data_IF_373738444100
#
_entry.id   IF_373738444100
#
_cell.length_a   1.000
_cell.length_b   1.000
_cell.length_c   1.000
_cell.angle_alpha   90.00
_cell.angle_beta   90.00
_cell.angle_gamma   90.00
#
_symmetry.space_group_name_H-M   'P 1'
#
loop_
_entity.id
_entity.type
_entity.pdbx_description
1 polymer ?
#
# COMPACT_ATOMS: atom_id res chain seq x y z
N UNK A 1 120.21 -149.28 127.87
CA UNK A 1 119.86 -147.92 127.86
C UNK A 1 120.19 -146.81 127.42
N UNK A 2 120.70 -146.63 125.83
CA UNK A 2 121.16 -145.32 125.28
C UNK A 2 119.59 -144.23 125.19
N UNK A 3 119.88 -143.67 126.26
CA UNK A 3 119.01 -142.68 126.62
C UNK A 3 119.02 -141.53 125.21
N UNK A 4 117.83 -141.25 124.54
CA UNK A 4 118.07 -140.42 123.62
C UNK A 4 117.35 -138.82 123.60
N UNK A 5 117.83 -137.75 123.25
CA UNK A 5 118.01 -136.65 123.88
C UNK A 5 116.59 -136.02 123.32
N UNK A 6 115.92 -134.95 123.92
CA UNK A 6 115.06 -134.24 123.81
C UNK A 6 114.76 -132.89 122.23
N UNK A 7 116.33 -132.89 122.03
CA UNK A 7 116.26 -132.50 120.12
C UNK A 7 116.00 -133.80 119.44
N UNK A 8 116.20 -134.20 119.20
CA UNK A 8 116.16 -135.62 118.72
C UNK A 8 114.55 -136.03 118.37
N UNK A 9 113.70 -135.86 119.35
CA UNK A 9 112.45 -136.37 119.34
C UNK A 9 112.18 -134.90 118.07
N UNK A 10 112.22 -133.68 118.32
CA UNK A 10 111.93 -132.39 117.74
C UNK A 10 112.44 -132.61 116.09
N UNK A 11 113.71 -133.01 116.22
CA UNK A 11 113.67 -133.57 114.88
C UNK A 11 113.02 -134.96 114.20
N UNK A 12 112.63 -135.90 114.83
CA UNK A 12 112.03 -136.50 114.39
C UNK A 12 110.41 -136.35 113.95
N UNK A 13 109.58 -135.09 114.63
CA UNK A 13 108.67 -134.80 114.63
C UNK A 13 108.52 -134.01 113.59
N UNK A 14 109.65 -133.35 112.96
CA UNK A 14 109.45 -132.38 111.85
C UNK A 14 109.85 -133.19 110.84
N UNK A 15 110.69 -134.13 110.90
CA UNK A 15 110.78 -135.38 109.65
C UNK A 15 109.46 -136.22 109.92
N UNK A 16 109.15 -136.50 110.37
CA UNK A 16 107.32 -137.05 110.85
C UNK A 16 106.33 -136.26 109.87
N UNK A 17 105.94 -135.15 110.26
CA UNK A 17 105.56 -134.15 109.22
C UNK A 17 106.14 -134.21 107.80
N UNK A 18 107.29 -134.14 107.98
CA UNK A 18 108.17 -133.89 106.10
C UNK A 18 107.85 -135.25 105.62
N UNK A 19 107.85 -136.31 106.40
CA UNK A 19 107.84 -137.84 105.82
C UNK A 19 106.18 -137.97 105.73
N UNK A 20 105.61 -137.43 106.12
CA UNK A 20 103.86 -137.21 106.18
C UNK A 20 103.43 -136.52 104.92
N UNK A 21 104.08 -135.24 104.71
CA UNK A 21 103.53 -134.26 103.63
C UNK A 21 104.28 -135.26 102.24
N UNK A 22 105.40 -136.01 102.66
CA UNK A 22 105.67 -136.56 101.61
C UNK A 22 105.15 -137.91 101.15
N UNK A 23 104.67 -138.46 102.09
CA UNK A 23 103.39 -139.31 101.95
C UNK A 23 102.30 -139.01 101.19
N UNK A 24 101.68 -138.01 101.92
CA UNK A 24 100.18 -137.40 100.83
C UNK A 24 100.28 -137.03 99.45
N UNK A 25 102.05 -136.74 99.07
CA UNK A 25 102.52 -135.77 98.10
C UNK A 25 102.79 -137.00 97.36
N UNK A 26 103.52 -138.00 97.83
CA UNK A 26 103.75 -139.55 96.81
C UNK A 26 102.38 -140.48 96.85
N UNK A 27 101.37 -140.07 97.37
CA UNK A 27 100.29 -141.21 97.32
C UNK A 27 99.64 -140.28 95.70
N UNK A 28 99.94 -138.84 95.94
CA UNK A 28 99.38 -138.15 94.64
C UNK A 28 100.18 -138.03 93.30
N UNK A 29 101.34 -138.25 93.45
CA UNK A 29 102.78 -138.49 92.64
C UNK A 29 102.45 -139.97 91.89
N UNK A 30 102.84 -140.74 92.83
CA UNK A 30 102.72 -141.90 92.44
C UNK A 30 101.61 -142.64 91.90
N UNK A 31 100.22 -142.19 92.07
CA UNK A 31 98.98 -142.34 91.66
C UNK A 31 98.93 -141.67 90.36
N UNK A 32 99.32 -142.42 89.49
CA UNK A 32 99.09 -141.95 88.08
C UNK A 32 97.80 -141.66 87.79
N UNK A 33 96.95 -141.74 88.31
CA UNK A 33 95.60 -141.61 87.97
C UNK A 33 95.65 -140.18 88.19
N UNK A 34 95.88 -139.73 89.76
CA UNK A 34 95.42 -138.21 90.26
C UNK A 34 96.26 -137.45 89.66
N UNK A 35 97.91 -137.97 89.24
CA UNK A 35 98.63 -136.81 88.17
C UNK A 35 98.40 -136.64 87.23
N UNK A 36 97.57 -137.33 86.67
CA UNK A 36 97.39 -136.81 84.91
C UNK A 36 95.80 -136.16 85.41
N UNK A 37 94.79 -136.82 85.86
CA UNK A 37 93.58 -136.42 86.31
C UNK A 37 93.16 -136.01 87.56
N UNK A 38 93.57 -135.56 88.51
CA UNK A 38 93.68 -134.33 89.77
C UNK A 38 92.57 -133.40 89.63
N UNK A 39 91.51 -133.71 90.58
CA UNK A 39 90.99 -132.08 91.15
C UNK A 39 90.09 -132.58 91.79
N UNK A 40 89.90 -131.40 92.78
CA UNK A 40 88.72 -131.59 94.12
C UNK A 40 87.60 -131.09 93.19
N UNK A 41 86.12 -131.80 93.05
CA UNK A 41 84.92 -132.79 92.50
C UNK A 41 84.38 -131.72 93.44
N UNK A 42 84.34 -131.52 94.81
CA UNK A 42 83.53 -130.41 95.75
C UNK A 42 83.79 -129.53 95.71
N UNK A 43 84.91 -128.72 95.45
CA UNK A 43 85.33 -127.20 95.07
C UNK A 43 84.88 -126.96 93.75
N UNK A 44 84.65 -127.78 93.06
CA UNK A 44 84.36 -127.62 91.48
C UNK A 44 82.77 -127.70 91.16
N UNK A 45 81.75 -128.29 92.58
CA UNK A 45 80.54 -128.41 92.27
C UNK A 45 80.10 -127.16 93.28
N UNK A 46 80.79 -126.53 93.94
CA UNK A 46 80.74 -125.69 94.73
C UNK A 46 80.58 -124.08 93.55
N UNK A 47 81.80 -123.98 92.68
CA UNK A 47 82.35 -123.22 92.13
C UNK A 47 80.77 -122.98 91.11
N UNK A 48 80.37 -124.50 90.47
CA UNK A 48 79.50 -124.56 89.17
C UNK A 48 78.28 -124.04 90.04
N UNK A 49 77.77 -124.56 90.81
CA UNK A 49 76.73 -123.93 91.56
C UNK A 49 76.75 -122.44 92.01
N UNK A 50 78.27 -121.75 92.23
CA UNK A 50 78.00 -120.46 92.43
C UNK A 50 77.65 -119.70 91.20
N UNK A 51 78.27 -119.91 89.87
CA UNK A 51 78.49 -119.98 88.72
C UNK A 51 76.82 -119.84 88.08
N UNK A 52 75.98 -120.76 88.96
CA UNK A 52 74.45 -121.19 88.33
C UNK A 52 74.07 -119.82 89.08
N UNK A 53 74.17 -119.66 90.22
CA UNK A 53 73.28 -118.38 91.15
C UNK A 53 73.82 -117.52 90.56
N UNK A 54 75.25 -117.08 89.91
CA UNK A 54 75.35 -115.51 89.32
C UNK A 54 74.56 -115.56 87.91
N UNK A 55 74.70 -116.38 87.02
CA UNK A 55 73.71 -116.50 85.57
C UNK A 55 72.23 -116.62 86.28
N UNK A 56 72.07 -116.93 87.29
CA UNK A 56 70.43 -117.20 87.53
C UNK A 56 69.99 -115.85 88.08
N UNK A 57 70.99 -115.12 88.28
CA UNK A 57 70.65 -113.55 89.09
C UNK A 57 70.80 -112.42 88.01
N UNK A 58 72.04 -113.20 86.91
CA UNK A 58 71.91 -112.09 85.83
C UNK A 58 71.00 -112.44 84.57
N UNK A 59 70.37 -113.51 84.65
CA UNK A 59 69.29 -113.79 83.99
C UNK A 59 67.84 -113.04 84.71
N UNK A 60 67.32 -112.90 85.74
CA UNK A 60 66.81 -112.67 86.54
C UNK A 60 66.64 -110.49 86.37
N UNK A 61 67.98 -110.34 86.28
CA UNK A 61 68.31 -109.13 85.58
C UNK A 61 67.66 -108.75 84.85
N UNK A 62 68.11 -109.22 83.87
CA UNK A 62 67.54 -109.06 82.35
C UNK A 62 66.50 -108.73 81.99
N UNK A 63 65.92 -110.00 82.50
CA UNK A 63 64.17 -110.59 82.63
C UNK A 63 63.20 -109.19 82.89
N UNK A 64 64.17 -108.42 84.27
CA UNK A 64 63.70 -107.19 84.72
C UNK A 64 63.31 -105.95 83.71
N UNK A 65 64.46 -105.95 83.29
CA UNK A 65 65.03 -105.11 82.16
C UNK A 65 63.61 -105.01 81.28
N UNK A 66 63.98 -106.70 80.52
CA UNK A 66 63.33 -106.85 79.41
C UNK A 66 61.18 -105.95 79.42
N UNK A 67 61.15 -106.88 80.94
CA UNK A 67 59.84 -106.10 81.30
C UNK A 67 59.23 -105.06 81.15
N UNK A 68 60.77 -104.10 81.79
CA UNK A 68 60.41 -102.62 81.97
C UNK A 68 60.65 -102.12 80.82
N UNK A 69 61.24 -102.59 79.60
CA UNK A 69 61.46 -102.18 78.45
C UNK A 69 60.13 -102.53 77.44
N UNK A 70 59.47 -103.44 77.64
CA UNK A 70 58.11 -103.55 77.32
C UNK A 70 57.24 -102.65 77.81
N UNK A 71 57.09 -102.62 78.99
CA UNK A 71 56.20 -101.49 79.87
C UNK A 71 56.38 -100.09 79.05
N UNK A 72 57.65 -99.93 79.24
CA UNK A 72 58.12 -98.35 78.23
C UNK A 72 57.70 -98.27 76.89
N UNK A 73 57.62 -99.38 75.99
CA UNK A 73 57.32 -99.67 74.48
C UNK A 73 55.68 -99.26 74.74
N UNK A 74 54.86 -100.46 75.49
CA UNK A 74 53.84 -99.94 75.42
C UNK A 74 52.89 -98.42 76.09
N UNK A 75 53.90 -97.81 76.90
CA UNK A 75 53.38 -96.58 76.88
C UNK A 75 53.59 -95.79 76.08
N UNK A 76 54.90 -95.61 75.75
CA UNK A 76 54.98 -95.23 74.10
C UNK A 76 53.98 -95.28 72.70
N UNK A 77 53.76 -96.31 72.56
CA UNK A 77 52.63 -96.72 71.99
C UNK A 77 50.95 -95.68 72.43
N UNK A 78 51.06 -96.25 73.42
CA UNK A 78 49.68 -95.27 73.58
C UNK A 78 50.29 -93.90 73.57
N UNK A 79 50.66 -93.06 74.03
CA UNK A 79 51.59 -91.87 73.79
C UNK A 79 51.51 -91.53 72.45
N UNK A 80 51.98 -92.02 71.65
CA UNK A 80 51.88 -91.90 70.04
C UNK A 80 50.34 -91.68 69.41
N UNK A 81 49.74 -92.98 69.79
CA UNK A 81 48.01 -92.80 69.84
C UNK A 81 47.20 -91.48 70.09
N UNK A 82 47.43 -91.13 71.51
CA UNK A 82 47.28 -89.87 72.02
C UNK A 82 47.38 -88.41 71.09
N UNK A 83 48.60 -88.78 70.71
CA UNK A 83 49.43 -87.49 70.11
C UNK A 83 48.51 -87.52 68.57
N UNK A 84 48.30 -88.59 67.55
CA UNK A 84 48.11 -88.61 66.75
C UNK A 84 46.37 -88.57 66.78
N UNK A 85 45.52 -89.21 67.66
CA UNK A 85 43.85 -88.24 67.86
C UNK A 85 43.87 -87.23 67.96
N UNK A 86 45.14 -85.83 68.81
CA UNK A 86 44.70 -84.77 69.24
C UNK A 86 45.67 -83.88 68.21
N UNK A 87 46.80 -84.85 67.29
CA UNK A 87 46.65 -83.80 66.16
C UNK A 87 45.75 -84.00 64.60
N UNK A 88 44.81 -84.87 65.09
CA UNK A 88 43.57 -85.55 63.98
C UNK A 88 42.45 -84.55 64.47
N UNK A 89 42.08 -83.95 65.79
CA UNK A 89 41.32 -83.44 66.57
C UNK A 89 41.39 -81.85 66.11
N UNK A 90 42.46 -81.17 66.39
CA UNK A 90 43.23 -80.40 66.02
C UNK A 90 43.10 -79.81 64.29
N UNK A 91 43.42 -80.72 63.49
CA UNK A 91 43.58 -80.39 61.80
C UNK A 91 41.91 -80.38 61.46
N UNK A 92 40.93 -81.46 62.55
CA UNK A 92 39.40 -81.06 62.59
C UNK A 92 38.95 -79.69 62.66
N UNK A 93 39.41 -79.16 64.00
CA UNK A 93 38.99 -78.24 64.44
C UNK A 93 39.19 -76.51 63.51
N UNK A 94 40.46 -76.69 62.84
CA UNK A 94 40.81 -76.02 62.17
C UNK A 94 40.40 -75.88 60.57
N UNK A 95 39.88 -77.25 60.07
CA UNK A 95 39.16 -76.96 59.34
C UNK A 95 37.53 -77.00 59.42
N UNK A 96 37.49 -76.97 60.48
CA UNK A 96 35.84 -76.60 60.67
C UNK A 96 35.94 -74.84 60.65
N UNK A 97 36.99 -74.59 61.57
CA UNK A 97 37.01 -73.05 61.65
C UNK A 97 37.31 -72.31 60.28
N UNK A 98 38.28 -72.70 59.58
CA UNK A 98 38.31 -72.47 57.97
C UNK A 98 37.01 -72.42 57.42
N UNK A 99 36.28 -73.36 57.42
CA UNK A 99 34.85 -73.55 56.19
C UNK A 99 33.99 -72.70 57.24
N UNK A 100 33.95 -72.04 58.61
CA UNK A 100 32.71 -71.92 58.77
C UNK A 100 33.50 -69.96 58.92
N UNK A 101 34.41 -69.46 58.81
CA UNK A 101 34.62 -68.22 59.18
C UNK A 101 35.81 -67.74 58.26
N UNK A 102 36.54 -68.64 57.04
CA UNK A 102 37.53 -68.15 56.24
C UNK A 102 36.75 -68.25 54.94
N UNK A 103 35.81 -68.09 54.59
CA UNK A 103 35.14 -68.52 53.36
C UNK A 103 35.25 -67.02 52.35
N UNK A 104 35.78 -67.21 50.99
CA UNK A 104 35.97 -66.31 50.44
C UNK A 104 34.91 -65.27 50.21
N UNK A 105 33.43 -65.58 50.71
CA UNK A 105 32.64 -64.44 50.69
C UNK A 105 32.18 -63.64 51.67
N UNK A 106 32.86 -63.90 52.95
CA UNK A 106 33.36 -63.36 53.95
C UNK A 106 34.51 -62.43 54.16
N UNK A 107 35.12 -62.25 53.02
CA UNK A 107 36.05 -61.21 52.89
C UNK A 107 35.77 -59.95 52.93
N UNK A 108 36.70 -58.99 53.38
CA UNK A 108 36.40 -57.64 53.21
C UNK A 108 36.42 -56.87 51.65
N UNK A 109 36.84 -57.28 51.21
CA UNK A 109 37.04 -56.88 49.42
C UNK A 109 36.28 -57.91 48.78
N UNK A 110 35.80 -59.05 49.23
CA UNK A 110 34.77 -59.63 48.47
C UNK A 110 33.74 -59.10 47.54
N UNK A 111 32.93 -58.02 47.75
CA UNK A 111 32.41 -57.50 46.79
C UNK A 111 32.94 -56.84 45.30
N UNK A 112 34.41 -56.63 45.62
CA UNK A 112 35.26 -56.15 44.27
C UNK A 112 35.59 -57.78 43.77
N UNK A 113 35.81 -59.11 44.18
CA UNK A 113 35.99 -60.14 43.42
C UNK A 113 35.04 -61.39 42.96
N UNK A 114 33.76 -60.45 43.61
CA UNK A 114 32.51 -61.67 43.38
C UNK A 114 32.44 -61.24 41.28
N UNK A 115 32.25 -62.86 41.36
CA UNK A 115 32.21 -63.48 39.85
C UNK A 115 31.00 -62.41 39.24
N UNK A 116 29.98 -62.34 40.13
CA UNK A 116 28.76 -61.72 40.05
C UNK A 116 28.06 -60.22 40.27
N UNK A 117 29.38 -59.78 40.79
CA UNK A 117 29.17 -57.76 40.73
C UNK A 117 28.69 -56.86 39.60
N UNK A 118 28.90 -57.51 38.64
CA UNK A 118 28.32 -56.66 37.20
C UNK A 118 26.71 -57.25 36.90
N UNK A 119 26.56 -58.35 37.48
CA UNK A 119 24.86 -58.57 37.13
C UNK A 119 24.44 -58.04 38.67
N UNK A 120 25.14 -57.87 39.45
CA UNK A 120 23.99 -57.22 40.97
C UNK A 120 23.77 -55.67 40.61
N UNK A 121 25.35 -54.95 40.18
CA UNK A 121 25.10 -54.00 39.43
C UNK A 121 24.15 -53.17 39.33
N UNK A 122 23.65 -51.86 39.20
CA UNK A 122 22.61 -51.44 38.73
C UNK A 122 23.04 -50.35 37.12
N UNK A 123 22.81 -50.05 36.65
CA UNK A 123 22.89 -49.55 35.52
C UNK A 123 23.14 -48.01 36.29
N UNK A 124 24.42 -47.55 35.69
CA UNK A 124 25.16 -45.83 35.81
C UNK A 124 23.27 -44.71 35.95
N UNK A 125 22.90 -44.99 34.48
CA UNK A 125 21.39 -44.10 34.25
C UNK A 125 20.51 -45.46 33.95
N UNK A 126 19.71 -45.36 34.97
CA UNK A 126 18.40 -46.10 34.88
C UNK A 126 17.14 -45.63 34.24
N UNK A 127 16.98 -43.77 34.54
CA UNK A 127 16.17 -43.15 34.00
C UNK A 127 16.69 -41.49 34.21
N UNK A 128 15.72 -41.07 33.53
CA UNK A 128 16.04 -39.30 33.01
C UNK A 128 15.69 -38.64 34.31
N UNK A 129 15.10 -39.08 35.42
CA UNK A 129 14.53 -38.65 36.56
C UNK A 129 15.37 -39.34 37.75
N UNK A 130 16.13 -40.30 37.45
CA UNK A 130 17.11 -40.72 38.60
C UNK A 130 17.79 -39.38 39.18
N UNK A 131 17.43 -39.74 40.73
CA UNK A 131 17.56 -38.94 41.80
C UNK A 131 19.32 -39.12 41.74
N UNK A 132 19.39 -40.25 41.65
CA UNK A 132 21.27 -40.29 42.09
C UNK A 132 21.93 -39.65 40.80
N UNK A 133 21.63 -39.42 39.80
CA UNK A 133 22.12 -38.79 38.75
C UNK A 133 22.52 -37.23 39.27
N UNK A 134 23.41 -36.61 39.71
CA UNK A 134 23.45 -35.39 40.11
C UNK A 134 24.61 -35.28 39.24
N UNK A 135 24.65 -33.70 39.05
CA UNK A 135 25.69 -32.76 37.99
C UNK A 135 27.24 -32.98 37.97
N UNK A 136 27.59 -33.58 39.16
CA UNK A 136 29.19 -34.18 38.86
C UNK A 136 29.32 -35.99 38.49
N UNK A 137 27.84 -36.56 38.81
CA UNK A 137 28.27 -37.56 38.13
C UNK A 137 28.27 -37.85 36.60
N UNK A 138 28.01 -37.11 36.00
CA UNK A 138 28.43 -36.70 34.31
C UNK A 138 26.67 -37.80 33.35
N UNK A 139 26.34 -37.96 34.09
CA UNK A 139 25.61 -39.67 33.81
C UNK A 139 24.14 -38.99 32.57
N UNK A 140 23.84 -37.27 32.86
CA UNK A 140 23.00 -36.41 32.18
C UNK A 140 22.76 -35.34 32.15
N UNK A 141 23.32 -34.85 30.35
CA UNK A 141 23.89 -33.34 30.25
C UNK A 141 21.77 -33.04 29.91
N UNK A 142 22.12 -31.64 29.73
CA UNK A 142 20.79 -30.65 29.91
C UNK A 142 20.64 -30.74 28.47
N UNK A 143 21.96 -30.32 27.64
CA UNK A 143 21.64 -30.42 25.99
C UNK A 143 21.04 -31.38 25.39
N UNK A 144 21.34 -33.15 25.98
CA UNK A 144 20.52 -33.66 24.97
C UNK A 144 19.35 -33.37 24.44
N UNK A 145 18.30 -33.05 25.16
CA UNK A 145 16.95 -32.46 24.97
C UNK A 145 16.03 -33.81 24.03
N UNK A 146 15.78 -34.89 24.61
CA UNK A 146 15.24 -35.73 24.29
C UNK A 146 13.80 -35.26 23.78
N UNK A 147 13.34 -34.07 24.10
CA UNK A 147 11.89 -34.01 23.39
C UNK A 147 12.30 -33.15 22.05
N UNK A 148 13.36 -33.11 21.38
CA UNK A 148 13.99 -32.08 20.27
C UNK A 148 12.75 -32.62 19.03
N UNK A 149 12.15 -33.73 18.97
CA UNK A 149 11.44 -34.26 17.83
C UNK A 149 10.25 -33.77 18.31
N UNK A 150 9.36 -33.42 19.28
CA UNK A 150 7.97 -33.23 19.56
C UNK A 150 8.16 -31.19 19.52
N UNK A 151 9.25 -30.58 19.94
CA UNK A 151 9.46 -29.35 19.83
C UNK A 151 9.45 -29.06 18.24
N UNK A 152 10.37 -29.53 17.77
CA UNK A 152 10.46 -29.28 16.33
C UNK A 152 8.70 -29.66 15.54
N UNK A 153 8.01 -30.53 15.78
CA UNK A 153 6.88 -30.97 15.33
C UNK A 153 6.34 -29.30 15.51
N UNK A 154 5.67 -29.25 17.01
CA UNK A 154 5.32 -27.80 17.06
C UNK A 154 5.39 -26.93 16.46
N UNK A 155 6.98 -26.22 16.25
CA UNK A 155 7.21 -24.98 15.49
C UNK A 155 6.74 -25.44 13.69
N UNK A 156 6.96 -26.69 13.53
CA UNK A 156 6.30 -26.74 12.36
C UNK A 156 4.99 -26.51 12.38
N UNK A 157 4.09 -27.26 13.00
CA UNK A 157 2.77 -26.81 13.33
C UNK A 157 2.80 -25.15 13.46
N UNK A 158 2.82 -24.62 13.94
CA UNK A 158 3.07 -23.06 14.35
C UNK A 158 3.34 -22.29 13.14
N UNK A 159 4.91 -22.61 12.61
CA UNK A 159 4.92 -22.16 11.30
C UNK A 159 3.71 -22.03 10.38
N UNK A 160 2.96 -23.63 9.76
CA UNK A 160 2.32 -23.85 8.99
C UNK A 160 1.25 -23.24 9.29
N UNK A 161 0.74 -22.70 10.43
CA UNK A 161 -0.45 -22.02 10.66
C UNK A 161 -0.46 -20.67 10.26
N UNK A 162 0.76 -20.11 10.95
CA UNK A 162 1.08 -18.47 10.46
C UNK A 162 0.87 -18.35 8.98
N UNK A 163 1.69 -19.12 7.92
CA UNK A 163 1.44 -19.25 6.66
C UNK A 163 0.15 -19.49 6.03
N UNK A 164 -0.54 -20.26 6.52
CA UNK A 164 -2.12 -20.45 6.09
C UNK A 164 -2.74 -19.30 6.71
N UNK A 165 -2.36 -18.31 8.07
CA UNK A 165 -3.05 -16.96 8.39
C UNK A 165 -2.69 -15.86 7.39
N UNK A 166 -1.59 -16.09 6.86
CA UNK A 166 -1.28 -14.83 5.84
C UNK A 166 -1.88 -14.96 4.56
N UNK A 167 -1.59 -16.34 4.03
CA UNK A 167 -2.47 -16.80 2.80
C UNK A 167 -4.07 -16.08 2.75
N UNK A 168 -4.79 -15.96 3.55
CA UNK A 168 -6.12 -15.94 3.85
C UNK A 168 -6.30 -14.33 4.05
N UNK A 169 -5.38 -13.97 4.99
CA UNK A 169 -5.68 -12.54 4.89
C UNK A 169 -5.08 -12.17 3.42
N UNK A 170 -3.58 -11.94 2.99
CA UNK A 170 -3.48 -11.94 0.85
C UNK A 170 -4.81 -12.09 0.33
N UNK A 171 -5.40 -13.58 0.28
CA UNK A 171 -6.83 -13.53 -0.07
C UNK A 171 -7.66 -12.45 0.29
N UNK A 172 -8.20 -12.27 1.05
CA UNK A 172 -9.14 -10.90 1.41
C UNK A 172 -8.82 -9.93 1.67
N UNK A 173 -7.33 -9.43 1.00
CA UNK A 173 -6.87 -8.35 1.20
C UNK A 173 -6.94 -8.22 -0.19
N UNK A 174 -6.72 -8.73 -1.30
CA UNK A 174 -6.92 -9.56 -3.20
C UNK A 174 -7.76 -9.35 -3.26
N UNK A 175 -9.11 -9.86 -2.36
CA UNK A 175 -10.20 -10.24 -3.17
C UNK A 175 -11.12 -8.21 -2.77
N UNK A 176 -10.87 -7.67 -1.45
CA UNK A 176 -11.33 -5.81 -1.37
C UNK A 176 -10.75 -5.88 -2.38
N UNK A 177 -9.57 -5.57 -2.63
CA UNK A 177 -9.17 -4.64 -3.51
C UNK A 177 -10.08 -4.81 -4.96
N UNK A 178 -9.69 -6.21 -5.82
CA UNK A 178 -10.64 -6.35 -6.42
C UNK A 178 -12.30 -5.89 -6.81
N UNK A 179 -12.88 -6.13 -5.78
CA UNK A 179 -14.27 -5.02 -5.47
C UNK A 179 -14.25 -3.91 -5.95
N UNK A 180 -13.67 -3.12 -4.92
CA UNK A 180 -13.03 -1.39 -4.89
C UNK A 180 -13.02 -0.80 -6.44
N UNK A 181 -12.00 -2.13 -6.50
CA UNK A 181 -11.53 -1.64 -8.50
C UNK A 181 -12.62 -1.81 -8.94
N UNK A 182 -13.59 -3.18 -9.47
CA UNK A 182 -14.99 -3.11 -10.00
C UNK A 182 -15.99 -1.81 -9.53
N UNK A 183 -15.87 -1.76 -8.15
CA UNK A 183 -16.93 -0.42 -7.83
C UNK A 183 -16.41 0.80 -8.78
N UNK A 184 -15.18 0.84 -8.49
CA UNK A 184 -14.55 1.77 -9.22
C UNK A 184 -14.77 2.39 -10.83
N UNK A 185 -14.71 1.10 -11.71
CA UNK A 185 -15.03 0.75 -12.73
C UNK A 185 -16.27 1.09 -12.89
N UNK A 186 -17.19 0.42 -12.29
CA UNK A 186 -18.96 0.97 -12.44
C UNK A 186 -19.29 2.73 -12.55
N UNK A 187 -18.71 3.09 -11.38
CA UNK A 187 -19.04 4.44 -10.74
C UNK A 187 -18.18 5.42 -12.30
N UNK A 188 -17.05 5.16 -12.79
CA UNK A 188 -16.58 5.65 -14.00
C UNK A 188 -17.93 5.67 -14.86
N UNK A 189 -17.85 4.21 -15.70
CA UNK A 189 -18.74 4.03 -16.49
C UNK A 189 -20.52 4.73 -16.48
N UNK A 190 -20.33 4.86 -15.12
CA UNK A 190 -21.66 5.91 -14.83
C UNK A 190 -21.68 7.17 -15.61
N UNK A 191 -20.10 7.79 -14.60
CA UNK A 191 -19.70 9.54 -15.42
C UNK A 191 -19.95 9.07 -16.59
N UNK A 192 -19.40 8.56 -17.53
CA UNK A 192 -19.32 8.59 -19.03
C UNK A 192 -20.80 8.67 -19.56
N UNK A 193 -21.20 7.48 -18.94
CA UNK A 193 -23.08 7.38 -19.70
C UNK A 193 -23.59 8.88 -19.33
N UNK A 194 -23.63 9.58 -18.11
CA UNK A 194 -24.38 10.78 -17.85
C UNK A 194 -23.14 11.82 -18.44
N UNK A 195 -22.00 12.04 -18.56
CA UNK A 195 -21.38 13.09 -19.54
C UNK A 195 -21.97 12.76 -20.90
N UNK A 196 -22.22 11.62 -21.78
CA UNK A 196 -22.87 10.99 -22.98
C UNK A 196 -24.35 11.91 -23.07
N UNK A 197 -24.91 11.82 -22.45
CA UNK A 197 -26.31 12.12 -21.77
C UNK A 197 -26.41 13.81 -22.00
N UNK A 198 -25.65 14.26 -21.12
CA UNK A 198 -25.17 15.80 -20.84
C UNK A 198 -24.96 16.34 -22.38
N UNK A 199 -23.96 15.96 -22.77
CA UNK A 199 -23.42 16.32 -23.92
C UNK A 199 -24.58 16.77 -25.24
N UNK A 200 -25.40 15.19 -25.03
CA UNK A 200 -26.44 14.83 -26.13
C UNK A 200 -27.46 15.83 -25.79
N UNK A 201 -27.75 16.56 -24.99
CA UNK A 201 -29.39 17.23 -23.93
C UNK A 201 -28.35 18.39 -24.48
N UNK A 202 -27.20 19.11 -24.24
CA UNK A 202 -26.42 20.49 -24.54
C UNK A 202 -26.46 20.49 -26.18
N UNK A 203 -26.16 19.45 -26.95
CA UNK A 203 -26.21 19.86 -28.56
C UNK A 203 -28.08 19.69 -28.79
N UNK A 204 -28.56 19.32 -28.25
CA UNK A 204 -30.04 19.33 -28.74
C UNK A 204 -30.70 20.43 -28.27
N UNK A 205 -30.37 21.06 -26.98
CA UNK A 205 -30.64 22.44 -26.42
C UNK A 205 -30.26 23.65 -27.56
N UNK A 206 -28.88 23.65 -27.82
CA UNK A 206 -28.19 24.37 -29.11
C UNK A 206 -29.20 24.30 -30.09
N UNK A 207 -29.35 23.55 -30.82
CA UNK A 207 -30.03 23.32 -31.75
C UNK A 207 -31.21 23.62 -31.88
N UNK A 208 -31.93 23.68 -30.98
CA UNK A 208 -33.51 24.50 -30.94
C UNK A 208 -33.30 25.47 -30.43
N UNK A 209 -32.47 26.12 -29.67
CA UNK A 209 -32.19 28.01 -29.48
C UNK A 209 -32.09 28.30 -30.96
N UNK A 210 -30.78 27.73 -31.74
CA UNK A 210 -30.34 28.04 -33.16
C UNK A 210 -32.10 28.17 -34.12
N UNK A 211 -32.67 27.16 -33.93
CA UNK A 211 -33.67 27.11 -34.55
C UNK A 211 -34.96 28.27 -34.24
N UNK A 212 -35.10 28.61 -33.13
CA UNK A 212 -35.77 29.27 -32.78
C UNK A 212 -35.35 30.89 -33.08
N UNK A 213 -34.03 31.16 -32.99
CA UNK A 213 -33.39 32.30 -33.81
C UNK A 213 -33.33 32.38 -34.65
N UNK A 214 -33.55 31.27 -35.93
CA UNK A 214 -33.58 31.56 -37.04
C UNK A 214 -34.92 31.89 -37.55
N UNK A 215 -36.08 31.33 -36.94
CA UNK A 215 -37.52 31.42 -37.08
C UNK A 215 -37.54 33.29 -36.72
N UNK A 216 -37.07 33.44 -35.53
CA UNK A 216 -37.35 34.84 -35.01
C UNK A 216 -36.67 36.07 -36.10
N UNK A 217 -35.40 35.95 -36.54
CA UNK A 217 -34.84 36.71 -37.67
C UNK A 217 -34.65 36.81 -39.15
N UNK A 218 -36.02 35.43 -39.37
CA UNK A 218 -36.87 35.14 -40.47
C UNK A 218 -38.35 36.20 -40.46
N UNK A 219 -39.04 36.01 -38.86
CA UNK A 219 -40.05 36.82 -38.75
C UNK A 219 -39.56 38.49 -38.77
N UNK A 220 -38.44 38.44 -38.13
CA UNK A 220 -38.08 39.66 -38.21
C UNK A 220 -37.60 40.71 -39.47
N UNK A 221 -37.38 39.60 -40.62
CA UNK A 221 -37.14 40.33 -41.83
C UNK A 221 -38.29 40.59 -42.69
N UNK A 222 -39.59 39.44 -42.66
CA UNK A 222 -40.38 39.64 -43.09
C UNK A 222 -41.39 40.88 -42.53
N UNK A 223 -41.18 41.15 -41.07
CA UNK A 223 -41.91 42.34 -40.60
C UNK A 223 -41.32 43.64 -41.22
N UNK A 224 -39.74 43.57 -41.29
CA UNK A 224 -38.72 44.52 -41.93
C UNK A 224 -39.38 45.01 -43.67
N UNK A 225 -39.61 44.07 -44.34
CA UNK A 225 -40.00 44.15 -45.57
C UNK A 225 -41.44 44.88 -45.37
N UNK A 226 -42.25 44.42 -44.75
CA UNK A 226 -43.99 44.49 -44.61
C UNK A 226 -43.46 46.21 -44.45
N UNK A 227 -42.90 46.41 -43.54
CA UNK A 227 -42.95 48.04 -42.82
C UNK A 227 -42.37 48.95 -43.87
N UNK A 228 -41.07 48.42 -44.79
CA UNK A 228 -40.46 48.73 -45.99
C UNK A 228 -42.19 49.19 -47.27
N UNK A 229 -42.58 47.76 -47.36
CA UNK A 229 -43.52 48.06 -48.63
C UNK A 229 -44.93 49.53 -47.90
N UNK A 230 -45.32 49.26 -46.93
CA UNK A 230 -45.67 50.21 -46.21
C UNK A 230 -45.68 51.62 -46.30
N UNK A 231 -44.53 52.04 -46.04
CA UNK A 231 -43.35 52.95 -46.04
C UNK A 231 -43.72 53.39 -47.21
N UNK A 232 -43.08 52.55 -48.14
CA UNK A 232 -43.53 52.55 -49.83
C UNK A 232 -44.67 53.11 -50.13
N UNK A 233 -45.84 52.51 -50.01
CA UNK A 233 -47.34 53.50 -49.87
C UNK A 233 -47.17 54.82 -49.68
N UNK A 234 -47.15 54.64 -48.50
CA UNK A 234 -47.08 55.78 -47.76
C UNK A 234 -46.59 57.18 -48.80
N UNK A 235 -45.10 57.11 -48.51
CA UNK A 235 -44.06 57.61 -49.86
C UNK A 235 -44.83 58.08 -50.99
N UNK A 236 -45.80 57.13 -51.62
CA UNK A 236 -46.50 56.99 -52.46
C UNK A 236 -47.53 58.16 -52.69
N UNK A 237 -48.44 57.39 -52.22
CA UNK A 237 -49.43 58.66 -50.78
C UNK A 237 -48.97 60.03 -51.00
N UNK A 238 -47.84 60.13 -50.36
CA UNK A 238 -47.86 61.55 -50.08
C UNK A 238 -47.24 62.10 -50.98
N UNK A 239 -46.57 61.80 -51.76
CA UNK A 239 -46.23 62.20 -53.26
C UNK A 239 -47.67 62.75 -54.02
N UNK A 240 -47.89 61.40 -54.37
CA UNK A 240 -49.66 61.97 -54.92
C UNK A 240 -50.53 63.17 -54.29
N UNK A 241 -50.11 63.09 -52.75
CA UNK A 241 -51.09 64.44 -52.39
C UNK A 241 -50.08 65.83 -52.32
N UNK A 242 -49.07 65.58 -52.19
CA UNK A 242 -48.18 66.76 -52.52
C UNK A 242 -48.50 67.44 -53.95
N UNK A 243 -48.44 66.58 -54.93
CA UNK A 243 -48.82 66.44 -56.47
C UNK A 243 -49.88 67.30 -56.98
N UNK A 244 -51.00 66.72 -56.08
CA UNK A 244 -52.36 67.02 -56.01
C UNK A 244 -52.73 68.68 -55.83
N UNK A 245 -52.26 69.01 -54.28
CA UNK A 245 -51.74 70.02 -53.67
C UNK A 245 -51.39 70.81 -54.37
N UNK A 246 -50.03 70.76 -55.35
CA UNK A 246 -49.43 71.60 -55.67
C UNK A 246 -50.51 72.12 -57.57
N UNK A 247 -50.87 71.05 -58.30
CA UNK A 247 -51.74 70.65 -59.48
C UNK A 247 -52.78 72.16 -58.73
N UNK A 248 -54.00 71.86 -57.93
CA UNK A 248 -54.64 72.66 -57.41
C UNK A 248 -54.26 73.93 -56.88
N UNK A 249 -53.21 74.30 -56.12
CA UNK A 249 -52.41 75.45 -55.64
C UNK A 249 -53.27 76.53 -56.48
N UNK A 250 -53.18 77.53 -56.24
CA UNK A 250 -53.47 79.11 -56.87
C UNK A 250 -52.16 79.25 -57.41
N UNK A 251 -50.83 78.76 -57.15
CA UNK A 251 -49.87 79.35 -58.24
C UNK A 251 -49.67 78.78 -59.69
N UNK A 252 -49.95 77.41 -59.31
CA UNK A 252 -50.31 76.45 -61.09
C UNK A 252 -51.31 77.23 -61.60
N UNK A 253 -52.44 76.93 -60.88
CA UNK A 253 -53.72 77.08 -61.39
C UNK A 253 -53.95 78.64 -62.12
N UNK A 254 -52.43 79.57 -61.67
CA UNK A 254 -52.81 80.33 -62.23
C UNK A 254 -54.13 81.73 -61.61
N UNK A 255 -54.97 81.05 -60.69
CA UNK A 255 -56.05 81.82 -60.24
C UNK A 255 -56.30 83.29 -60.04
N UNK A 256 -57.20 83.94 -61.17
CA UNK A 256 -57.28 85.40 -60.85
C UNK A 256 -57.91 86.24 -59.50
N UNK A 257 -58.37 85.21 -58.70
CA UNK A 257 -58.98 85.61 -57.56
C UNK A 257 -57.65 86.28 -56.55
N UNK A 258 -56.69 85.41 -56.81
CA UNK A 258 -55.58 85.47 -56.23
C UNK A 258 -55.37 87.33 -55.55
N UNK A 259 -55.31 88.07 -57.11
CA UNK A 259 -55.71 89.31 -57.00
C UNK A 259 -56.51 90.31 -56.26
N UNK A 260 -57.12 89.53 -55.64
CA UNK A 260 -58.59 90.20 -54.68
C UNK A 260 -58.38 90.85 -53.66
N UNK A 261 -58.11 91.91 -53.46
CA UNK A 261 -58.07 92.26 -51.99
C UNK A 261 -58.99 91.99 -51.06
N UNK A 262 -58.66 91.92 -49.74
CA UNK A 262 -59.59 91.37 -48.80
C UNK A 262 -60.04 92.62 -48.59
N UNK A 263 -59.70 94.40 -48.89
CA UNK A 263 -60.13 95.24 -48.74
C UNK A 263 -61.27 96.06 -49.21
N UNK A 264 -61.48 95.12 -50.57
CA UNK A 264 -62.78 95.32 -51.32
C UNK A 264 -62.64 94.73 -52.61
N UNK A 265 -63.44 94.61 -53.49
CA UNK A 265 -63.75 94.10 -54.84
C UNK A 265 -63.20 94.71 -55.88
N UNK A 266 -63.04 96.57 -55.72
CA UNK A 266 -62.15 97.26 -56.59
C UNK A 266 -61.00 97.45 -56.21
N UNK A 267 -60.11 96.77 -55.15
CA UNK A 267 -58.86 97.25 -55.26
C UNK A 267 -58.06 95.83 -55.31
N UNK A 268 -56.93 95.65 -55.73
CA UNK A 268 -56.68 94.50 -56.68
C UNK A 268 -54.75 94.62 -56.00
N UNK A 269 -54.02 93.61 -55.44
CA UNK A 269 -52.85 93.20 -54.92
C UNK A 269 -51.55 93.50 -55.79
N UNK A 270 -51.66 94.40 -56.09
CA UNK A 270 -50.50 94.97 -57.10
C UNK A 270 -49.25 93.86 -57.34
N UNK A 271 -48.98 93.30 -56.44
CA UNK A 271 -47.58 91.69 -56.80
C UNK A 271 -48.72 90.95 -57.36
N UNK A 272 -49.61 90.51 -57.20
CA UNK A 272 -50.26 89.34 -57.70
C UNK A 272 -51.40 89.80 -58.81
N UNK A 273 -51.38 90.88 -59.56
CA UNK A 273 -52.34 91.32 -60.40
C UNK A 273 -51.57 90.83 -61.60
N UNK A 274 -53.17 89.64 -62.25
CA UNK A 274 -52.46 88.93 -63.61
C UNK A 274 -53.35 89.66 -65.02
N UNK A 275 -53.34 90.72 -64.65
CA UNK A 275 -54.33 91.24 -66.05
C UNK A 275 -55.79 91.68 -65.61
N UNK A 276 -56.36 92.16 -66.60
CA UNK A 276 -57.81 92.35 -66.76
C UNK A 276 -58.68 91.31 -67.33
N UNK A 277 -59.51 90.78 -66.49
CA UNK A 277 -60.64 90.01 -66.53
C UNK A 277 -61.09 89.88 -68.18
N UNK A 278 -61.65 88.36 -68.46
CA UNK A 278 -62.43 88.45 -70.07
C UNK A 278 -63.63 89.60 -70.28
N UNK A 279 -64.05 89.27 -69.16
CA UNK A 279 -64.97 90.39 -68.94
C UNK A 279 -65.11 92.36 -68.84
N UNK A 280 -64.32 92.20 -68.36
CA UNK A 280 -63.87 93.72 -68.21
C UNK A 280 -62.93 94.15 -69.65
N UNK A 281 -62.23 93.09 -70.67
CA UNK A 281 -61.68 93.24 -71.78
C UNK A 281 -63.30 93.37 -72.74
N UNK A 282 -64.10 92.67 -72.69
CA UNK A 282 -64.91 92.26 -73.58
C UNK A 282 -65.96 94.25 -73.12
N UNK A 283 -65.96 94.37 -72.03
CA UNK A 283 -66.84 95.62 -71.98
C UNK A 283 -65.72 96.85 -72.32
N UNK A 284 -64.70 96.53 -72.28
CA UNK A 284 -63.59 97.62 -73.41
C UNK A 284 -63.76 97.77 -74.71
N UNK A 285 -63.53 96.78 -75.33
CA UNK A 285 -64.33 96.28 -76.39
C UNK A 285 -65.33 96.67 -77.16
N UNK A 286 -66.68 96.64 -76.34
CA UNK A 286 -67.97 97.34 -76.72
C UNK A 286 -67.84 98.48 -76.26
N UNK A 287 -67.43 99.30 -75.43
CA UNK A 287 -67.19 100.73 -75.00
C UNK A 287 -66.23 101.55 -76.40
N UNK A 288 -65.23 100.55 -76.98
CA UNK A 288 -64.54 101.06 -78.44
C UNK A 288 -65.36 101.11 -79.33
N UNK A 289 -65.98 100.06 -79.52
CA UNK A 289 -67.10 99.82 -81.19
C UNK A 289 -68.12 100.96 -80.82
N UNK A 290 -68.43 101.55 -79.26
CA UNK A 290 -69.64 102.82 -79.33
C UNK A 290 -68.76 103.50 -79.50
N UNK A 291 -67.93 104.02 -79.45
CA UNK A 291 -66.91 105.21 -79.50
C UNK A 291 -66.84 105.28 -80.80
N UNK A 292 -66.83 104.05 -81.97
CA UNK A 292 -66.18 104.68 -83.33
C UNK A 292 -67.45 104.79 -83.92
N UNK A 293 -68.70 104.16 -83.77
CA UNK A 293 -69.97 104.56 -83.49
C UNK A 293 -70.51 106.04 -83.56
N UNK A 294 -70.18 106.56 -82.42
CA UNK A 294 -70.63 107.84 -81.93
C UNK A 294 -69.56 108.53 -82.66
N UNK A 295 -67.78 108.38 -83.02
CA UNK A 295 -67.45 109.42 -84.06
C UNK A 295 -67.81 109.43 -85.16
N UNK A 296 -67.91 108.43 -85.69
CA UNK A 296 -68.42 108.07 -87.41
C UNK A 296 -70.12 109.20 -87.53
N UNK A 297 -70.61 109.13 -86.40
CA UNK A 297 -72.18 109.99 -86.27
C UNK A 297 -71.43 111.59 -86.16
N UNK A 298 -70.65 111.59 -85.53
CA UNK A 298 -70.04 113.09 -85.15
C UNK A 298 -69.47 113.96 -86.74
N UNK A 299 -69.08 113.01 -87.66
CA UNK A 299 -67.71 112.97 -88.73
C UNK A 299 -69.62 113.52 -89.83
N UNK A 300 -70.14 112.66 -89.55
CA UNK A 300 -71.48 112.91 -90.28
C UNK A 300 -72.34 113.99 -90.26
N UNK A 301 -72.45 114.90 -88.96
CA UNK A 301 -73.01 115.92 -88.26
C UNK A 301 -71.75 117.48 -88.79
N UNK A 302 -70.73 117.04 -88.65
CA UNK A 302 -69.70 117.99 -89.19
C UNK A 302 -69.61 118.26 -90.75
N UNK A 303 -69.94 117.16 -91.39
CA UNK A 303 -69.88 117.31 -93.27
C UNK A 303 -71.26 117.94 -93.51
N UNK A 304 -72.28 118.04 -92.75
CA UNK A 304 -73.81 118.60 -92.56
C UNK A 304 -73.41 120.07 -92.57
N UNK A 305 -72.70 120.26 -91.02
CA UNK A 305 -72.63 121.49 -90.84
C UNK A 305 -71.42 122.14 -91.58
N UNK A 306 -70.69 121.79 -92.08
CA UNK A 306 -69.76 122.39 -93.48
C UNK A 306 -70.53 122.89 -94.98
N UNK A 307 -71.28 121.79 -95.29
CA UNK A 307 -72.54 121.60 -96.22
C UNK A 307 -72.74 123.42 -96.07
N UNK A 308 -73.70 123.11 -95.08
CA UNK A 308 -74.94 124.29 -94.96
C UNK A 308 -73.70 125.82 -94.68
N UNK A 309 -72.28 125.56 -94.07
CA UNK A 309 -71.49 126.41 -94.20
C UNK A 309 -71.41 127.41 -95.24
N UNK A 310 -71.22 126.63 -96.20
CA UNK A 310 -70.64 127.05 -97.49
C UNK A 310 -71.23 127.34 -98.72
N UNK A 311 -72.61 126.93 -98.07
CA UNK A 311 -74.03 127.85 -98.98
C UNK A 311 -74.18 128.78 -98.55
N UNK A 312 -74.11 129.14 -97.20
CA UNK A 312 -74.47 130.25 -96.60
C UNK A 312 -73.44 131.32 -97.27
N UNK A 313 -72.29 130.83 -96.76
CA UNK A 313 -70.86 131.93 -98.10
C UNK A 313 -71.32 131.94 -99.06
N UNK A 314 -71.58 131.32 -99.92
CA UNK A 314 -71.55 131.44 -101.68
C UNK A 314 -73.09 132.27 -101.72
N UNK A 315 -73.85 132.54 -101.16
CA UNK A 315 -74.63 133.31 -101.19
C UNK A 315 -74.55 134.78 -100.84
N UNK A 316 -74.20 135.02 -99.22
CA UNK A 316 -73.51 136.27 -98.76
C UNK A 316 -72.17 136.58 -100.07
N UNK A 317 -70.96 135.75 -100.58
CA UNK A 317 -70.62 136.73 -101.74
C UNK A 317 -71.17 136.69 -102.87
N UNK A 318 -72.21 136.52 -103.11
CA UNK A 318 -73.27 136.82 -104.33
C UNK A 318 -73.97 138.15 -103.81
N UNK A 319 -74.24 138.20 -102.60
CA UNK A 319 -74.95 139.83 -102.07
C UNK A 319 -73.82 140.57 -101.70
N UNK A 320 -72.62 140.55 -101.77
CA UNK A 320 -71.60 141.63 -101.26
C UNK A 320 -71.41 142.08 -102.91
N UNK A 321 -71.08 141.38 -103.87
CA UNK A 321 -70.81 141.69 -105.22
C UNK A 321 -71.75 142.31 -106.19
N UNK A 322 -73.27 142.11 -105.27
CA UNK A 322 -74.47 142.80 -106.08
C UNK A 322 -74.32 144.49 -105.39
N UNK A 323 -73.65 144.27 -103.88
CA UNK A 323 -73.88 145.97 -103.21
C UNK A 323 -72.55 146.40 -103.91
N UNK A 324 -71.34 145.88 -103.97
CA UNK A 324 -70.24 146.60 -104.75
C UNK A 324 -70.58 147.04 -106.16
N UNK A 325 -71.12 146.73 -106.81
CA UNK A 325 -71.32 146.73 -108.01
C UNK A 325 -72.58 148.31 -108.11
N UNK A 326 -73.26 148.17 -106.88
CA UNK A 326 -74.19 149.38 -106.58
C UNK A 326 -73.41 150.53 -106.08
N UNK A 327 -72.97 150.33 -105.26
CA UNK A 327 -72.07 151.15 -104.70
C UNK A 327 -71.46 152.07 -105.63
N UNK A 328 -70.48 151.33 -107.16
CA UNK A 328 -69.93 151.89 -107.78
C UNK A 328 -70.42 152.58 -108.98
N UNK A 329 -71.95 152.52 -109.18
CA UNK A 329 -72.92 153.04 -109.87
C UNK A 329 -72.79 154.43 -109.16
N UNK A 330 -73.22 154.18 -107.65
CA UNK A 330 -73.44 155.82 -107.41
C UNK A 330 -72.40 156.59 -106.97
N UNK A 331 -71.31 156.18 -107.02
CA UNK A 331 -69.43 156.39 -107.00
C UNK A 331 -69.36 157.64 -108.22
N UNK A 332 -69.84 156.64 -109.37
CA UNK A 332 -69.78 157.56 -110.69
C UNK A 332 -70.94 158.63 -110.85
N UNK A 333 -71.76 158.13 -110.81
CA UNK A 333 -73.26 159.82 -110.35
C UNK A 333 -72.72 161.03 -109.32
N UNK A 334 -72.03 160.23 -108.25
CA UNK A 334 -71.72 161.70 -107.34
C UNK A 334 -70.31 162.13 -108.07
N UNK A 335 -69.43 161.57 -109.13
CA UNK A 335 -68.23 162.21 -109.63
C UNK A 335 -68.82 163.14 -110.51
N UNK A 336 -69.96 162.83 -111.45
CA UNK A 336 -70.21 163.70 -112.29
C UNK A 336 -70.98 164.73 -111.61
N UNK A 337 -71.95 164.94 -110.26
CA UNK A 337 -71.95 166.12 -109.90
C UNK A 337 -71.14 166.51 -109.13
N UNK A 338 -70.13 166.27 -108.65
CA UNK A 338 -68.64 167.29 -108.36
C UNK A 338 -68.64 168.29 -109.58
N UNK A 339 -68.22 167.06 -110.63
CA UNK A 339 -67.59 167.71 -111.91
C UNK A 339 -68.43 168.77 -112.56
N UNK A 340 -69.41 168.96 -112.24
CA UNK A 340 -70.74 169.95 -113.00
C UNK A 340 -70.67 170.87 -111.92
N UNK A 341 -70.49 170.63 -110.39
CA UNK A 341 -70.40 171.67 -109.40
C UNK A 341 -69.39 172.61 -109.44
N UNK A 342 -68.31 172.08 -110.21
CA UNK A 342 -66.77 172.70 -110.37
C UNK A 342 -66.85 173.52 -111.42
N UNK A 343 -67.53 173.34 -112.16
CA UNK A 343 -67.57 174.04 -113.42
C UNK A 343 -68.26 174.79 -113.16
N UNK A 344 -69.48 175.08 -112.34
CA UNK A 344 -70.03 176.38 -112.31
C UNK A 344 -69.20 177.29 -111.30
N UNK A 345 -68.35 176.75 -110.31
CA UNK A 345 -67.87 177.39 -109.50
C UNK A 345 -66.44 178.05 -110.13
N UNK A 346 -66.43 177.92 -111.16
CA UNK A 346 -65.24 178.72 -112.21
C UNK A 346 -65.48 179.70 -112.90
N UNK A 347 -66.47 179.80 -113.31
CA UNK A 347 -67.36 180.94 -113.46
C UNK A 347 -68.20 182.08 -112.71
N UNK A 348 -68.06 181.87 -111.69
CA UNK A 348 -67.77 183.00 -111.01
C UNK A 348 -66.24 183.81 -109.67
N UNK A 349 -65.36 183.21 -110.58
CA UNK A 349 -64.27 183.96 -110.25
C UNK A 349 -63.33 184.66 -111.68
#
# INVERSE_FOLDING_TARGET
MEVVLPQDLKQDAGLAKRRHAELRRQKRVFDARSRIIGGDTEAWNAQVHDQKIKEATERARHETFAAEMRQNDKITCILEDRERRDRKTLCRAINNFQQSFQRPETRREFDLSDPLALKKDLPARQSDNDIRNTISGMQKFMGEDLNFQERKKFQEEQNREWSLQQQREWERARASHRCAEDLHLQTRLSFDETAKHLQTLERTTRRAVCAAVKEFNRKQAEESMERKKQERKQEEEDNLAEISSLLHGDLLSENPQQAASSFGPHRVIPGRWKGMSREQLQQIRLTQKQQVVEKLRLQEEECQRDMDWDQQRVQKAREALLHERQRQRQQRDLRRALDDSNLSLAKEQ
#
